data_IF_348501285611
#
_entry.id   IF_348501285611
#
_cell.length_a   1.000
_cell.length_b   1.000
_cell.length_c   1.000
_cell.angle_alpha   90.00
_cell.angle_beta   90.00
_cell.angle_gamma   90.00
#
_symmetry.space_group_name_H-M   'P 1'
#
loop_
_entity.id
_entity.type
_entity.pdbx_description
1 polymer ?
#
# COMPACT_ATOMS: atom_id res chain seq x y z
N UNK A 1 25.52 9.95 11.78
CA UNK A 1 24.56 9.29 10.79
C UNK A 1 23.22 9.76 12.00
N UNK A 2 22.88 10.77 11.94
CA UNK A 2 20.93 11.39 12.26
C UNK A 2 20.14 9.83 11.65
N UNK A 3 19.73 8.63 12.66
CA UNK A 3 18.89 7.47 12.02
C UNK A 3 17.57 8.63 12.45
N UNK A 4 16.92 8.64 11.40
CA UNK A 4 15.67 8.85 11.18
C UNK A 4 14.71 8.09 12.09
N UNK A 5 14.32 8.65 12.75
CA UNK A 5 13.72 7.73 13.77
C UNK A 5 12.13 7.06 12.67
N UNK A 6 11.80 7.49 11.40
CA UNK A 6 10.80 6.68 11.01
C UNK A 6 11.09 5.80 9.59
N UNK A 7 11.15 4.99 9.07
CA UNK A 7 11.28 4.61 7.63
C UNK A 7 10.39 4.88 6.69
N UNK A 8 10.81 4.79 5.58
CA UNK A 8 9.87 5.47 4.12
C UNK A 8 9.08 3.74 4.09
N UNK A 9 8.27 4.57 3.41
CA UNK A 9 7.23 3.09 3.24
C UNK A 9 6.48 3.06 1.75
N UNK A 10 6.15 1.71 1.38
CA UNK A 10 5.80 1.84 0.02
C UNK A 10 4.54 1.12 0.61
N UNK A 11 3.17 2.05 -0.17
CA UNK A 11 1.70 1.63 -0.53
C UNK A 11 1.48 0.39 -1.92
N UNK A 12 1.22 -0.54 -1.20
CA UNK A 12 1.06 -1.56 -2.60
C UNK A 12 -0.09 -2.15 -2.40
N UNK A 13 -0.69 -1.81 -4.09
CA UNK A 13 -2.29 -2.08 -4.57
C UNK A 13 -1.67 -3.38 -5.52
N UNK A 14 -2.36 -4.97 -4.83
CA UNK A 14 -2.29 -6.02 -5.79
C UNK A 14 -3.31 -5.89 -6.76
N UNK A 15 -2.56 -6.69 -7.47
CA UNK A 15 -3.26 -7.18 -9.02
C UNK A 15 -4.52 -8.22 -8.49
N UNK A 16 -5.10 -8.01 -10.08
CA UNK A 16 -6.52 -9.28 -9.87
C UNK A 16 -7.61 -8.70 -10.77
N UNK A 17 -7.63 -8.05 -11.60
CA UNK A 17 -8.36 -7.73 -12.16
C UNK A 17 -9.57 -7.16 -11.95
N UNK A 18 -9.77 -6.17 -10.18
CA UNK A 18 -10.17 -5.32 -9.77
C UNK A 18 -11.48 -6.51 -8.93
N UNK A 19 -11.26 -7.70 -9.75
CA UNK A 19 -12.54 -9.32 -8.69
C UNK A 19 -11.73 -9.94 -8.13
N UNK A 20 -10.10 -10.24 -8.40
CA UNK A 20 -9.70 -11.32 -7.32
C UNK A 20 -8.58 -10.68 -7.26
N UNK A 21 -7.38 -12.00 -6.03
CA UNK A 21 -6.21 -10.96 -5.23
C UNK A 21 -6.73 -10.99 -4.08
N UNK A 22 -5.59 -10.21 -3.13
CA UNK A 22 -5.66 -10.06 -1.50
C UNK A 22 -4.41 -10.39 -1.50
N UNK A 23 -4.40 -9.58 0.08
CA UNK A 23 -2.93 -9.35 0.23
C UNK A 23 -2.24 -10.63 0.83
N UNK A 24 -3.16 -11.52 1.04
CA UNK A 24 -2.50 -12.90 1.12
C UNK A 24 -1.62 -13.21 -0.44
N UNK A 25 -2.47 -13.74 -1.44
CA UNK A 25 -2.41 -14.10 -2.69
C UNK A 25 -0.97 -13.51 -3.08
N UNK A 26 -0.91 -12.02 -2.71
CA UNK A 26 0.42 -10.81 -2.97
C UNK A 26 1.48 -10.76 -1.94
N UNK A 27 1.50 -11.52 -0.58
CA UNK A 27 2.28 -11.39 0.36
C UNK A 27 3.48 -11.97 0.06
N UNK A 28 3.66 -13.36 -0.77
CA UNK A 28 5.21 -13.21 -1.48
C UNK A 28 6.01 -11.71 -1.71
N UNK A 29 5.22 -11.11 -2.47
CA UNK A 29 5.69 -10.01 -3.45
C UNK A 29 5.97 -8.83 -2.68
N UNK A 30 5.30 -8.53 -1.95
CA UNK A 30 5.21 -7.27 -0.96
C UNK A 30 6.40 -7.71 -0.02
N UNK A 31 6.56 -8.99 0.55
CA UNK A 31 7.42 -9.47 1.90
C UNK A 31 8.68 -9.40 1.02
N UNK A 32 8.97 -9.77 -0.40
CA UNK A 32 10.21 -9.56 -1.13
C UNK A 32 10.53 -8.15 -1.47
N UNK A 33 9.41 -7.63 -1.45
CA UNK A 33 9.52 -5.76 -1.88
C UNK A 33 10.42 -4.78 -0.32
N UNK A 34 9.97 -5.44 0.62
CA UNK A 34 10.16 -4.91 2.14
C UNK A 34 11.55 -4.98 2.62
N UNK A 35 11.81 -6.88 2.02
CA UNK A 35 13.12 -7.49 2.14
C UNK A 35 14.29 -6.61 1.63
N UNK A 36 14.04 -6.23 0.38
CA UNK A 36 15.14 -5.74 -0.78
C UNK A 36 15.14 -4.82 -0.34
N UNK A 37 14.05 -3.51 -0.23
CA UNK A 37 14.08 -2.05 0.00
C UNK A 37 14.45 -1.82 1.75
N UNK A 38 14.21 -2.76 2.76
CA UNK A 38 14.13 -2.19 4.10
C UNK A 38 12.82 -0.64 4.41
N UNK A 39 11.90 -1.51 3.78
CA UNK A 39 11.17 -0.18 3.66
C UNK A 39 9.94 -0.44 4.30
N UNK A 40 9.05 0.22 4.94
CA UNK A 40 7.78 -0.50 5.92
C UNK A 40 6.52 -0.80 4.41
N UNK A 41 6.29 -2.16 3.93
CA UNK A 41 5.46 -2.50 2.90
C UNK A 41 3.92 -2.12 3.63
N UNK A 42 3.08 -1.68 2.71
CA UNK A 42 1.59 -1.27 3.42
C UNK A 42 0.70 -1.81 2.01
N UNK A 43 -0.02 -3.29 2.24
CA UNK A 43 -0.25 -4.05 1.27
C UNK A 43 -1.67 -3.50 1.51
N UNK A 44 -2.12 -3.41 0.54
CA UNK A 44 -3.88 -2.69 0.81
C UNK A 44 -5.19 -4.10 0.49
N UNK A 45 -6.36 -3.97 1.37
CA UNK A 45 -7.01 -5.38 0.87
C UNK A 45 -8.26 -4.27 0.38
N UNK A 46 -8.13 -3.90 -0.39
CA UNK A 46 -9.50 -2.94 -1.46
C UNK A 46 -10.23 -3.68 -1.51
N UNK A 47 -11.69 -3.53 -1.56
CA UNK A 47 -12.83 -4.18 -1.73
C UNK A 47 -12.26 -4.04 -3.26
N UNK A 48 -13.53 -5.49 -3.96
CA UNK A 48 -13.24 -6.27 -4.98
C UNK A 48 -15.08 -5.73 -5.73
N UNK A 49 -15.01 -5.72 -6.90
CA UNK A 49 -15.60 -6.19 -7.74
C UNK A 49 -16.40 -7.95 -7.69
N UNK A 50 -17.32 -7.64 -8.50
CA UNK A 50 -18.94 -6.90 -8.41
C UNK A 50 -19.43 -6.60 -6.93
N UNK A 51 -19.17 -7.07 -6.37
CA UNK A 51 -19.77 -6.36 -4.80
C UNK A 51 -19.53 -4.86 -4.90
N UNK A 52 -18.52 -4.80 -5.19
CA UNK A 52 -17.89 -3.24 -4.68
C UNK A 52 -17.43 -3.27 -6.15
N UNK A 53 -18.49 -2.55 -6.79
CA UNK A 53 -17.78 -1.81 -8.58
C UNK A 53 -17.35 -0.39 -8.55
N UNK A 54 -16.66 -0.02 -9.34
CA UNK A 54 -15.59 0.98 -9.67
C UNK A 54 -16.74 2.48 -8.96
N UNK A 55 -16.42 3.36 -8.34
CA UNK A 55 -15.05 3.03 -7.58
C UNK A 55 -14.57 2.88 -6.36
N UNK A 56 -14.71 1.87 -5.38
CA UNK A 56 -14.93 1.43 -4.76
C UNK A 56 -13.23 0.81 -4.03
N UNK A 57 -12.76 -0.01 -4.86
CA UNK A 57 -11.31 -0.24 -4.56
C UNK A 57 -10.40 1.37 -4.82
N UNK A 58 -10.72 1.98 -5.73
CA UNK A 58 -10.04 3.61 -6.00
C UNK A 58 -10.16 4.01 -5.02
N UNK A 59 -10.94 4.23 -4.25
CA UNK A 59 -11.66 5.14 -3.04
C UNK A 59 -10.95 4.68 -1.43
N UNK A 60 -10.79 3.01 -1.84
CA UNK A 60 -9.97 2.21 -0.20
C UNK A 60 -8.65 3.00 -0.20
N UNK A 61 -8.19 2.54 -1.97
CA UNK A 61 -6.77 2.91 -1.83
C UNK A 61 -6.00 3.72 -1.37
N UNK A 62 -6.75 4.82 -2.22
CA UNK A 62 -6.86 6.72 -1.92
C UNK A 62 -6.76 7.17 -0.13
N UNK A 63 -7.55 6.63 0.44
CA UNK A 63 -8.24 6.74 1.73
C UNK A 63 -6.78 5.99 2.60
N UNK A 64 -6.58 5.23 2.17
CA UNK A 64 -4.97 4.62 3.02
C UNK A 64 -4.76 5.29 2.50
N UNK A 65 -3.90 5.77 1.52
CA UNK A 65 -2.51 6.46 0.89
C UNK A 65 -2.66 7.75 1.90
N UNK A 66 -4.05 8.62 1.72
CA UNK A 66 -4.06 9.71 2.66
C UNK A 66 -3.46 9.56 3.50
N UNK A 67 -4.14 8.15 4.41
CA UNK A 67 -3.87 8.06 5.79
C UNK A 67 -2.91 8.15 6.09
N UNK A 68 -1.91 7.87 5.72
CA UNK A 68 -0.10 7.30 5.67
C UNK A 68 0.62 8.74 4.99
N UNK A 69 -0.16 9.70 4.37
CA UNK A 69 0.60 10.46 4.53
C UNK A 69 0.69 11.92 5.08
N UNK A 70 -1.04 11.33 6.11
CA UNK A 70 -0.84 12.07 7.36
C UNK A 70 0.01 12.16 8.36
N UNK A 71 1.17 12.67 8.76
CA UNK A 71 2.30 12.87 9.55
C UNK A 71 1.76 12.18 11.35
N UNK A 72 0.79 12.45 11.74
CA UNK A 72 0.62 12.15 12.82
C UNK A 72 -0.09 10.45 12.98
N UNK A 73 -0.89 10.12 11.73
CA UNK A 73 -0.89 8.83 11.61
C UNK A 73 0.02 7.67 10.75
N UNK A 74 1.07 8.43 10.27
CA UNK A 74 2.49 8.09 9.58
C UNK A 74 2.99 7.75 10.64
N UNK A 75 3.42 8.22 12.07
CA UNK A 75 4.46 8.18 13.03
C UNK A 75 3.85 7.37 14.08
N UNK A 76 2.58 6.80 14.00
CA UNK A 76 2.12 5.58 15.15
C UNK A 76 2.52 4.55 13.78
N UNK A 77 2.48 4.22 13.25
CA UNK A 77 3.17 3.41 12.08
C UNK A 77 4.65 3.25 11.65
N UNK A 78 5.58 4.22 12.79
CA UNK A 78 7.10 4.53 12.55
C UNK A 78 7.00 4.50 11.26
N UNK A 79 6.32 5.12 10.23
CA UNK A 79 6.43 5.78 8.65
C UNK A 79 6.69 7.37 8.23
N UNK A 80 8.17 7.34 7.83
CA UNK A 80 8.09 8.99 7.51
C UNK A 80 7.30 9.46 6.32
N UNK A 81 6.11 10.10 6.83
CA UNK A 81 5.36 10.63 5.56
C UNK A 81 5.76 11.31 4.72
N UNK A 82 7.08 12.22 4.56
CA UNK A 82 7.63 12.88 3.67
C UNK A 82 8.40 11.50 2.33
N UNK A 83 8.91 10.40 2.74
CA UNK A 83 8.83 9.34 2.05
C UNK A 83 8.38 7.93 1.71
N UNK A 84 6.99 8.34 1.19
CA UNK A 84 6.26 7.02 0.97
C UNK A 84 5.92 6.81 -0.96
N UNK A 85 6.78 5.60 -1.27
CA UNK A 85 6.68 5.63 -2.88
C UNK A 85 5.07 4.66 -2.60
N UNK A 86 4.07 4.63 -4.20
CA UNK A 86 3.04 3.86 -4.30
C UNK A 86 3.88 3.20 -5.53
N UNK A 87 2.77 1.77 -5.29
CA UNK A 87 3.39 0.84 -6.45
C UNK A 87 2.23 -0.57 -6.39
N UNK A 88 1.89 -1.02 -7.33
CA UNK A 88 1.36 -1.81 -7.69
C UNK A 88 1.81 -3.03 -8.69
N UNK A 89 0.67 -3.78 -9.01
CA UNK A 89 1.12 -4.82 -10.35
C UNK A 89 -0.51 -4.99 -10.82
N UNK A 90 -0.58 -4.89 -12.67
CA UNK A 90 -1.83 -4.97 -13.45
C UNK A 90 -2.44 -4.26 -13.17
N UNK A 91 -4.05 -4.38 -12.63
CA UNK A 91 -4.94 -4.02 -12.05
C UNK A 91 -4.72 -2.63 -10.75
N UNK A 92 -3.48 -3.41 -9.96
CA UNK A 92 -3.52 -2.93 -8.93
C UNK A 92 -2.43 -1.64 -9.60
N UNK A 93 -1.39 -1.50 -10.30
CA UNK A 93 -0.77 -0.77 -11.16
C UNK A 93 -1.83 0.25 -11.35
N UNK A 94 -2.80 0.11 -11.85
CA UNK A 94 -3.51 1.18 -12.51
C UNK A 94 -4.16 1.84 -11.62
N UNK A 95 -4.29 1.54 -10.46
CA UNK A 95 -4.63 2.63 -9.50
C UNK A 95 -3.89 3.36 -8.45
#
# INVERSE_FOLDING_TARGET
YNKNKYLPAIVFYHGGAFYMGSVETHHPITRRLALMTGFIVISVEYRLSPEHPFPAGLDDCMKVTQYILNSNNAEKLNIDSKRVAISGDSAGGNL
#
